data_IF_760071724296
#
_entry.id   IF_760071724296
#
_cell.length_a   1.000
_cell.length_b   1.000
_cell.length_c   1.000
_cell.angle_alpha   90.00
_cell.angle_beta   90.00
_cell.angle_gamma   90.00
#
_symmetry.space_group_name_H-M   'P 1'
#
loop_
_entity.id
_entity.type
_entity.pdbx_description
1 polymer ?
#
# COMPACT_ATOMS: atom_id res chain seq x y z
N UNK A 1 25.32 -2.64 17.42
CA UNK A 1 26.65 -1.70 17.12
C UNK A 1 25.99 -0.15 16.13
N UNK A 2 24.60 -0.82 15.09
CA UNK A 2 23.98 0.80 14.78
C UNK A 2 23.68 1.83 15.10
N UNK A 3 22.65 1.56 16.30
CA UNK A 3 22.09 1.99 17.46
C UNK A 3 23.19 2.97 18.33
N UNK A 4 24.24 1.87 18.87
CA UNK A 4 24.66 2.90 19.64
C UNK A 4 25.77 3.91 19.37
N UNK A 5 26.39 4.04 18.14
CA UNK A 5 26.99 5.08 17.51
C UNK A 5 25.84 6.01 16.86
N UNK A 6 24.91 6.08 16.57
CA UNK A 6 23.47 7.18 16.23
C UNK A 6 23.22 7.82 17.37
N UNK A 7 23.19 7.09 18.78
CA UNK A 7 22.99 7.71 20.05
C UNK A 7 24.17 8.63 20.70
N UNK A 8 25.54 8.01 20.54
CA UNK A 8 26.63 9.27 20.89
C UNK A 8 26.44 10.22 19.79
N UNK A 9 26.37 10.27 18.54
CA UNK A 9 26.52 11.13 17.61
C UNK A 9 24.96 12.30 17.32
N UNK A 10 24.30 12.09 18.40
CA UNK A 10 23.32 12.77 18.70
C UNK A 10 21.96 12.95 17.19
N UNK A 11 21.76 12.05 16.54
CA UNK A 11 20.99 11.94 15.72
C UNK A 11 20.03 11.02 15.81
N UNK A 12 20.00 10.41 17.37
CA UNK A 12 19.12 9.31 17.93
C UNK A 12 17.65 9.21 17.94
N UNK A 13 16.56 9.33 16.77
CA UNK A 13 15.62 9.36 17.06
C UNK A 13 14.52 8.37 18.52
N UNK A 14 14.25 9.33 19.29
CA UNK A 14 14.03 8.48 20.93
C UNK A 14 12.61 7.73 20.44
N UNK A 15 12.18 7.31 19.41
CA UNK A 15 11.06 6.60 18.67
C UNK A 15 11.60 5.24 18.32
N UNK A 16 12.91 5.13 18.21
CA UNK A 16 13.28 3.93 17.86
C UNK A 16 13.70 2.90 19.23
N UNK A 17 13.63 3.54 20.37
CA UNK A 17 13.53 2.57 21.54
C UNK A 17 12.37 2.00 21.36
N UNK A 18 12.23 0.79 20.38
CA UNK A 18 11.21 -0.27 20.88
C UNK A 18 12.03 -0.92 22.09
N UNK A 19 11.45 -0.97 23.58
CA UNK A 19 12.13 -1.35 24.65
C UNK A 19 11.79 -3.30 24.62
N UNK A 20 11.74 -3.89 23.21
CA UNK A 20 11.56 -5.02 23.01
C UNK A 20 11.16 -6.01 24.74
N UNK A 21 10.24 -6.30 24.93
CA UNK A 21 10.17 -7.12 26.54
C UNK A 21 11.01 -8.53 26.04
N UNK A 22 11.98 -8.65 26.64
CA UNK A 22 12.34 -9.69 26.45
C UNK A 22 12.28 -10.69 28.19
N UNK A 23 12.10 -11.72 27.33
CA UNK A 23 11.21 -12.67 28.78
C UNK A 23 12.76 -13.52 28.99
N UNK A 24 12.82 -14.60 30.27
CA UNK A 24 13.89 -15.54 30.75
C UNK A 24 13.57 -16.93 29.83
N UNK A 25 12.48 -17.17 29.48
CA UNK A 25 12.09 -18.38 28.67
C UNK A 25 11.82 -18.34 27.33
N UNK A 26 11.72 -19.33 27.06
CA UNK A 26 11.66 -19.27 24.96
C UNK A 26 10.16 -19.39 24.93
N UNK A 27 9.30 -20.40 26.30
CA UNK A 27 7.94 -19.94 25.75
C UNK A 27 7.30 -18.57 26.10
N UNK A 28 7.56 -17.62 26.92
CA UNK A 28 7.06 -16.75 27.99
C UNK A 28 7.41 -15.82 26.23
N UNK A 29 8.50 -15.79 25.42
CA UNK A 29 8.63 -15.29 24.53
C UNK A 29 7.90 -15.61 23.44
N UNK A 30 7.75 -16.99 22.67
CA UNK A 30 6.83 -17.04 21.59
C UNK A 30 5.60 -16.95 21.87
N UNK A 31 4.73 -16.57 23.56
CA UNK A 31 3.26 -16.65 23.87
C UNK A 31 2.86 -15.06 23.60
N UNK A 32 4.17 -14.63 23.94
CA UNK A 32 3.78 -13.20 23.89
C UNK A 32 4.04 -12.68 22.51
N UNK A 33 4.86 -13.26 21.18
CA UNK A 33 4.78 -13.24 20.09
C UNK A 33 3.30 -13.47 19.76
N UNK A 34 2.95 -14.20 19.87
CA UNK A 34 1.20 -15.30 19.16
C UNK A 34 0.36 -13.90 20.06
N UNK A 35 0.55 -13.85 20.78
CA UNK A 35 -0.85 -12.56 21.45
C UNK A 35 -0.80 -11.48 20.76
N UNK A 36 0.52 -10.67 20.81
CA UNK A 36 0.70 -9.63 19.93
C UNK A 36 0.34 -9.79 18.25
N UNK A 37 0.70 -10.80 18.06
CA UNK A 37 0.33 -11.00 16.42
C UNK A 37 -1.17 -11.30 16.46
N UNK A 38 -1.82 -11.93 17.20
CA UNK A 38 -3.32 -12.32 17.24
C UNK A 38 -4.13 -10.84 17.60
N UNK A 39 -3.63 -9.55 18.45
CA UNK A 39 -4.54 -8.92 19.21
C UNK A 39 -4.25 -7.72 18.23
N UNK A 40 -2.78 -7.67 17.81
CA UNK A 40 -2.66 -6.61 17.01
C UNK A 40 -2.78 -6.86 15.17
N UNK A 41 -1.96 -8.21 14.51
CA UNK A 41 -1.86 -8.02 13.44
C UNK A 41 -3.16 -8.74 12.70
N UNK A 42 -3.62 -9.74 13.22
CA UNK A 42 -4.54 -10.11 12.86
C UNK A 42 -6.17 -10.20 13.05
N UNK A 43 -6.33 -9.11 14.37
CA UNK A 43 -7.49 -8.37 14.75
C UNK A 43 -8.05 -7.60 13.28
N UNK A 44 -9.23 -8.02 13.50
CA UNK A 44 -9.63 -7.17 12.42
C UNK A 44 -10.57 -5.69 12.76
N UNK A 45 -10.93 -6.02 13.97
CA UNK A 45 -11.90 -4.91 14.92
C UNK A 45 -10.82 -4.03 15.24
N UNK A 46 -9.93 -3.78 14.83
CA UNK A 46 -8.70 -2.96 15.72
C UNK A 46 -8.57 -1.62 14.31
N UNK A 47 -9.58 -0.37 14.97
CA UNK A 47 -9.67 0.86 14.05
C UNK A 47 -9.15 1.98 14.58
N UNK A 48 -8.09 1.89 15.23
CA UNK A 48 -7.43 2.86 15.89
C UNK A 48 -6.06 2.69 15.49
N UNK A 49 -4.99 3.56 14.79
CA UNK A 49 -4.09 3.47 14.73
C UNK A 49 -2.75 3.46 15.84
N UNK A 50 -2.96 3.87 17.06
CA UNK A 50 -2.54 3.49 17.85
C UNK A 50 -2.61 2.09 18.19
N UNK A 51 -3.49 1.15 17.97
CA UNK A 51 -3.59 -0.28 18.71
C UNK A 51 -2.73 -1.08 17.58
N UNK A 52 -1.92 -0.86 16.63
CA UNK A 52 -2.45 -1.43 15.15
C UNK A 52 -0.33 -1.31 15.01
N UNK A 53 0.21 -0.72 15.81
CA UNK A 53 1.81 -0.63 15.77
C UNK A 53 2.06 -2.02 16.85
N UNK A 54 2.58 -3.01 16.56
CA UNK A 54 3.16 -4.18 16.83
C UNK A 54 4.82 -3.00 18.10
N UNK A 55 4.10 -4.05 18.96
CA UNK A 55 5.31 -3.55 20.15
C UNK A 55 6.98 -3.89 19.90
N UNK A 56 6.92 -5.01 19.04
CA UNK A 56 7.95 -6.11 18.52
C UNK A 56 8.54 -5.15 17.47
N UNK A 57 7.82 -4.54 15.96
CA UNK A 57 8.41 -4.20 15.80
C UNK A 57 7.83 -3.14 14.69
N UNK A 58 8.43 -1.36 14.85
CA UNK A 58 7.75 -0.51 14.72
C UNK A 58 7.61 -0.78 13.09
N UNK A 59 8.04 -1.17 12.21
CA UNK A 59 8.05 -1.51 10.85
C UNK A 59 6.83 -2.49 10.15
N UNK A 60 6.35 -3.32 11.10
CA UNK A 60 5.31 -4.40 11.36
C UNK A 60 3.86 -3.35 11.04
N UNK A 61 3.68 -2.04 11.07
CA UNK A 61 2.47 -1.39 11.23
C UNK A 61 1.43 -1.73 9.70
N UNK A 62 2.47 -1.99 8.69
CA UNK A 62 2.04 -1.95 7.75
C UNK A 62 1.37 -3.17 7.33
N UNK A 63 1.37 -4.14 8.01
CA UNK A 63 1.07 -5.95 7.69
C UNK A 63 -0.90 -5.91 8.18
N UNK A 64 -1.27 -4.81 9.13
CA UNK A 64 -2.34 -4.87 9.78
C UNK A 64 -3.27 -4.37 8.97
N UNK A 65 -2.70 -3.16 8.24
CA UNK A 65 -3.60 -2.19 7.34
C UNK A 65 -3.73 -3.30 5.95
N UNK A 66 -2.81 -3.93 5.24
CA UNK A 66 -3.08 -4.91 4.21
C UNK A 66 -3.57 -5.93 4.01
N UNK A 67 -3.97 -6.52 5.10
CA UNK A 67 -4.83 -7.70 5.94
C UNK A 67 -6.02 -7.10 5.67
N UNK A 68 -6.87 -5.88 6.65
CA UNK A 68 -7.61 -5.57 6.68
C UNK A 68 -8.48 -4.85 5.07
N UNK A 69 -7.47 -4.35 4.21
CA UNK A 69 -7.35 -3.77 3.32
C UNK A 69 -8.17 -4.86 2.26
N UNK A 70 -7.35 -6.42 2.29
CA UNK A 70 -7.66 -7.70 1.62
C UNK A 70 -8.58 -8.16 1.97
N UNK A 71 -9.10 -8.17 3.10
CA UNK A 71 -10.63 -8.21 3.61
C UNK A 71 -11.49 -7.95 3.38
N UNK A 72 -11.44 -6.20 3.00
CA UNK A 72 -12.39 -5.51 2.73
C UNK A 72 -12.86 -5.41 1.39
N UNK A 73 -11.45 -5.87 0.56
CA UNK A 73 -11.18 -6.08 -0.93
C UNK A 73 -12.45 -7.57 -1.54
N UNK A 74 -11.93 -8.58 -0.66
CA UNK A 74 -12.54 -9.88 -0.63
C UNK A 74 -14.27 -9.87 -1.05
N UNK A 75 -14.85 -9.37 0.25
CA UNK A 75 -16.15 -8.73 0.73
C UNK A 75 -17.09 -8.10 -0.51
N UNK A 76 -15.67 -7.30 -1.13
CA UNK A 76 -15.72 -6.16 -1.95
C UNK A 76 -16.45 -7.06 -3.85
N UNK A 77 -15.33 -7.91 -3.68
CA UNK A 77 -15.36 -8.70 -4.69
C UNK A 77 -16.70 -9.65 -4.80
N UNK A 78 -16.71 -9.98 -3.68
CA UNK A 78 -17.73 -11.57 -3.60
C UNK A 78 -19.37 -10.73 -3.62
N UNK A 79 -19.41 -9.42 -3.20
CA UNK A 79 -20.45 -8.99 -3.20
C UNK A 79 -21.46 -8.35 -4.59
N UNK A 80 -19.76 -7.84 -5.48
CA UNK A 80 -20.04 -7.28 -6.76
C UNK A 80 -20.40 -8.70 -7.69
N UNK A 81 -19.87 -9.73 -7.16
CA UNK A 81 -19.79 -11.12 -8.52
C UNK A 81 -20.97 -11.18 -9.38
N UNK A 82 -21.91 -10.84 -8.94
CA UNK A 82 -23.39 -11.00 -9.42
C UNK A 82 -23.84 -9.88 -10.35
N UNK A 83 -23.29 -8.84 -10.56
CA UNK A 83 -23.41 -7.26 -10.97
C UNK A 83 -22.67 -7.59 -12.78
N UNK A 84 -23.19 -7.12 -13.66
CA UNK A 84 -22.86 -7.08 -14.56
C UNK A 84 -21.79 -6.33 -15.01
N UNK A 85 -20.67 -6.62 -15.72
CA UNK A 85 -19.23 -5.77 -15.65
C UNK A 85 -19.28 -4.44 -16.04
N UNK A 86 -19.97 -3.82 -16.56
CA UNK A 86 -20.37 -2.65 -16.69
C UNK A 86 -20.60 -1.64 -15.23
N UNK A 87 -21.44 -1.82 -15.05
CA UNK A 87 -21.95 -1.85 -13.40
C UNK A 87 -21.43 -1.58 -12.35
N UNK A 88 -20.29 -3.20 -12.14
CA UNK A 88 -19.21 -3.81 -11.66
C UNK A 88 -17.72 -2.74 -11.37
N UNK A 89 -17.63 -2.46 -12.59
CA UNK A 89 -16.74 -0.96 -13.27
C UNK A 89 -17.19 0.08 -12.47
N UNK A 90 -18.73 0.90 -12.68
CA UNK A 90 -18.94 1.92 -12.26
C UNK A 90 -19.31 1.91 -10.89
N UNK A 91 -19.17 0.86 -10.35
CA UNK A 91 -19.49 0.95 -8.83
C UNK A 91 -17.85 0.71 -8.01
N UNK A 92 -17.03 0.30 -8.51
CA UNK A 92 -15.41 0.58 -8.31
C UNK A 92 -15.04 1.91 -8.34
N UNK A 93 -15.60 2.43 -9.66
CA UNK A 93 -14.88 3.72 -9.76
C UNK A 93 -15.26 4.74 -8.63
N UNK A 94 -16.91 4.55 -8.25
CA UNK A 94 -17.17 5.21 -7.12
C UNK A 94 -16.71 5.48 -6.00
N UNK A 95 -16.27 3.61 -5.44
CA UNK A 95 -15.79 3.10 -4.09
C UNK A 95 -14.57 3.32 -4.27
N UNK A 96 -13.97 3.61 -5.05
CA UNK A 96 -12.42 4.42 -5.27
C UNK A 96 -12.49 6.57 -4.71
N UNK A 97 -13.71 6.50 -5.33
CA UNK A 97 -13.95 8.47 -5.54
C UNK A 97 -14.38 8.53 -3.46
N UNK A 98 -15.10 7.51 -2.85
CA UNK A 98 -15.52 7.41 -1.84
C UNK A 98 -14.76 7.39 -0.75
N UNK A 99 -13.66 6.19 -1.11
CA UNK A 99 -12.21 5.93 -0.10
C UNK A 99 -11.72 6.75 0.14
N UNK A 100 -11.45 7.44 -1.12
CA UNK A 100 -10.53 8.87 -1.51
C UNK A 100 -11.23 10.05 -0.14
N UNK A 101 -12.07 10.05 -0.59
CA UNK A 101 -12.74 11.33 0.78
C UNK A 101 -12.67 10.61 2.10
N UNK A 102 -13.09 9.59 2.27
CA UNK A 102 -12.77 9.14 3.66
C UNK A 102 -11.11 8.95 4.09
N UNK A 103 -10.40 9.65 3.46
CA UNK A 103 -9.11 9.29 3.83
C UNK A 103 -8.31 7.83 4.11
N UNK A 104 -8.86 6.88 3.39
CA UNK A 104 -8.01 5.73 3.27
C UNK A 104 -7.20 5.39 2.10
N UNK A 105 -6.22 6.16 2.03
CA UNK A 105 -5.39 5.89 0.58
C UNK A 105 -5.28 4.49 0.92
N UNK A 106 -4.56 3.44 1.31
CA UNK A 106 -4.47 2.32 1.51
C UNK A 106 -5.47 1.29 0.30
N UNK A 107 -6.74 1.77 0.44
CA UNK A 107 -7.61 0.99 0.08
C UNK A 107 -7.38 1.50 -1.70
N UNK A 108 -7.17 2.78 -2.15
CA UNK A 108 -7.60 3.06 -3.47
C UNK A 108 -5.87 2.75 -4.33
N UNK A 109 -5.07 1.79 -3.55
CA UNK A 109 -4.38 1.03 -3.99
C UNK A 109 -5.08 -0.51 -4.43
N UNK A 110 -5.65 -1.05 -3.71
CA UNK A 110 -6.30 -2.39 -3.49
C UNK A 110 -7.54 -2.19 -4.62
N UNK A 111 -8.50 -1.32 -4.68
CA UNK A 111 -9.15 -0.82 -5.48
C UNK A 111 -9.08 -0.71 -7.00
N UNK A 112 -7.63 -0.31 -6.72
CA UNK A 112 -7.42 -0.02 -8.54
C UNK A 112 -6.33 -1.40 -8.97
N UNK A 113 -5.62 -2.04 -8.03
CA UNK A 113 -5.47 -3.36 -8.54
C UNK A 113 -6.67 -4.38 -9.47
N UNK A 114 -8.11 -3.97 -8.28
CA UNK A 114 -8.87 -4.72 -9.03
C UNK A 114 -9.66 -4.18 -10.19
N UNK A 115 -9.90 -3.36 -9.97
CA UNK A 115 -9.85 -2.49 -11.61
C UNK A 115 -9.42 -2.54 -12.85
N UNK A 116 -7.81 -2.90 -12.85
CA UNK A 116 -6.70 -3.39 -13.47
C UNK A 116 -7.54 -4.96 -14.22
N UNK A 117 -7.82 -5.50 -12.57
CA UNK A 117 -8.40 -6.88 -13.35
C UNK A 117 -9.34 -7.34 -13.66
N UNK A 118 -10.24 -6.36 -13.49
CA UNK A 118 -11.48 -6.75 -14.06
C UNK A 118 -11.77 -5.53 -15.41
N UNK A 119 -10.51 -4.62 -16.16
CA UNK A 119 -10.75 -4.52 -17.27
C UNK A 119 -9.58 -5.40 -18.25
N UNK A 120 -9.06 -6.25 -17.84
CA UNK A 120 -8.22 -7.01 -18.30
C UNK A 120 -9.05 -8.02 -18.81
N UNK A 121 -10.10 -8.62 -17.44
CA UNK A 121 -11.43 -9.64 -17.67
C UNK A 121 -12.17 -9.40 -19.04
N UNK A 122 -12.11 -8.29 -18.88
CA UNK A 122 -13.33 -7.26 -20.10
C UNK A 122 -12.94 -7.28 -21.34
N UNK A 123 -11.32 -7.20 -21.15
CA UNK A 123 -10.74 -7.31 -22.82
C UNK A 123 -10.76 -8.88 -23.29
N UNK A 124 -10.21 -9.55 -22.44
CA UNK A 124 -10.35 -11.38 -22.68
C UNK A 124 -11.56 -11.94 -22.80
N UNK A 125 -12.88 -11.76 -22.33
CA UNK A 125 -14.18 -11.95 -22.56
C UNK A 125 -15.05 -11.34 -23.66
N UNK A 126 -14.48 -10.31 -24.58
CA UNK A 126 -14.44 -9.81 -26.10
C UNK A 126 -13.85 -10.47 -26.85
N UNK A 127 -12.65 -11.30 -26.81
CA UNK A 127 -11.82 -12.28 -27.83
C UNK A 127 -13.01 -13.25 -27.91
N UNK A 128 -13.03 -14.07 -29.30
CA UNK A 128 -13.20 -15.48 -29.56
C UNK A 128 -12.09 -16.29 -28.80
N UNK A 129 -13.20 -17.73 -27.33
CA UNK A 129 -12.22 -18.09 -26.88
C UNK A 129 -11.19 -18.69 -27.21
N UNK A 130 -11.20 -19.40 -28.43
CA UNK A 130 -9.89 -20.28 -29.26
C UNK A 130 -8.70 -19.00 -29.20
N UNK A 131 -9.26 -17.83 -29.86
CA UNK A 131 -8.45 -16.60 -29.98
C UNK A 131 -7.51 -15.72 -28.75
N UNK A 132 -8.60 -15.96 -27.53
CA UNK A 132 -8.15 -15.27 -26.40
C UNK A 132 -6.25 -15.94 -25.96
N UNK A 133 -6.47 -17.32 -25.73
CA UNK A 133 -5.23 -17.82 -25.07
C UNK A 133 -3.99 -17.52 -26.31
N UNK A 134 -4.11 -18.50 -27.31
CA UNK A 134 -3.42 -17.52 -28.28
C UNK A 134 -3.21 -16.77 -28.87
N UNK A 135 -3.72 -15.79 -28.80
CA UNK A 135 -3.23 -14.38 -29.03
C UNK A 135 -2.80 -13.21 -27.77
N UNK A 136 -2.89 -13.56 -26.45
CA UNK A 136 -2.09 -13.83 -25.20
C UNK A 136 -1.20 -14.27 -25.29
N UNK A 137 -0.71 -15.56 -25.77
CA UNK A 137 0.82 -16.10 -25.61
C UNK A 137 1.35 -15.87 -27.11
N UNK A 138 0.81 -15.18 -27.83
CA UNK A 138 1.76 -14.71 -29.33
C UNK A 138 1.81 -13.46 -29.87
N UNK A 139 0.96 -12.55 -29.39
CA UNK A 139 1.18 -10.90 -29.18
C UNK A 139 0.93 -9.80 -28.64
N UNK A 140 1.85 -9.49 -27.89
CA UNK A 140 1.60 -8.09 -27.51
C UNK A 140 2.79 -7.34 -28.10
N UNK A 141 2.63 -7.00 -29.47
CA UNK A 141 3.85 -6.01 -29.98
C UNK A 141 3.31 -4.65 -29.54
N UNK A 142 3.41 -4.41 -28.34
CA UNK A 142 3.40 -3.28 -27.45
C UNK A 142 4.08 -2.15 -28.39
N UNK A 143 2.96 -1.47 -28.65
CA UNK A 143 3.65 -0.26 -29.37
C UNK A 143 4.68 0.36 -28.70
N UNK A 144 5.60 0.91 -29.44
CA UNK A 144 6.46 1.21 -28.87
C UNK A 144 6.47 3.10 -28.34
N UNK A 145 5.29 3.10 -28.44
CA UNK A 145 4.70 4.58 -27.87
C UNK A 145 4.08 4.20 -26.25
N UNK A 146 3.43 3.40 -26.56
CA UNK A 146 2.58 2.56 -25.17
C UNK A 146 3.41 2.36 -24.61
N UNK A 147 4.79 1.21 -24.82
CA UNK A 147 5.99 0.73 -24.01
C UNK A 147 6.84 2.49 -23.01
N UNK A 148 6.82 2.81 -23.80
CA UNK A 148 7.16 4.39 -23.46
C UNK A 148 7.07 5.05 -22.55
N UNK A 149 5.70 5.54 -23.05
CA UNK A 149 4.51 5.99 -21.95
C UNK A 149 4.62 4.69 -20.56
N UNK A 150 4.13 3.72 -20.67
CA UNK A 150 4.56 3.13 -19.35
C UNK A 150 5.19 2.85 -18.95
N UNK A 151 6.51 3.23 -18.68
CA UNK A 151 7.94 3.09 -18.75
C UNK A 151 8.17 4.31 -17.84
N UNK A 152 8.05 5.80 -18.35
CA UNK A 152 7.90 6.84 -17.93
C UNK A 152 6.94 7.10 -16.93
N UNK A 153 5.97 6.37 -17.01
CA UNK A 153 4.46 6.28 -15.62
C UNK A 153 5.47 5.81 -14.78
N UNK A 154 5.81 4.94 -15.00
CA UNK A 154 6.56 3.94 -13.88
C UNK A 154 7.80 4.72 -13.01
N UNK A 155 8.38 5.12 -13.90
CA UNK A 155 9.94 5.64 -13.12
C UNK A 155 9.31 7.42 -12.76
N UNK A 156 8.47 7.51 -13.48
CA UNK A 156 7.30 8.78 -12.31
C UNK A 156 7.40 8.31 -11.15
N UNK A 157 6.48 7.19 -10.95
CA UNK A 157 6.11 6.77 -9.85
C UNK A 157 6.88 6.30 -8.67
N UNK A 158 7.98 5.63 -9.53
CA UNK A 158 8.93 5.23 -8.13
C UNK A 158 9.37 6.42 -7.83
N UNK A 159 9.73 7.35 -8.83
CA UNK A 159 10.61 8.30 -8.30
C UNK A 159 9.87 8.96 -6.76
N UNK A 160 8.44 9.63 -7.43
CA UNK A 160 7.56 10.09 -6.33
C UNK A 160 7.09 9.25 -5.37
N UNK A 161 7.58 7.66 -5.28
CA UNK A 161 7.41 6.84 -3.84
C UNK A 161 8.60 7.01 -3.48
N UNK A 162 10.05 7.37 -3.90
CA UNK A 162 11.03 7.21 -3.01
C UNK A 162 10.56 8.99 -2.51
N UNK A 163 9.97 9.67 -1.95
CA UNK A 163 9.89 10.86 -0.96
C UNK A 163 10.99 10.76 0.17
N UNK A 164 11.61 11.05 0.76
CA UNK A 164 12.20 11.22 1.58
C UNK A 164 11.18 11.45 2.74
N UNK A 165 11.08 10.73 3.73
CA UNK A 165 10.27 11.01 5.02
C UNK A 165 10.90 12.38 6.06
N UNK A 166 12.07 12.87 5.96
CA UNK A 166 12.69 13.93 6.79
C UNK A 166 13.31 14.68 5.43
N UNK A 167 13.68 15.81 5.78
CA UNK A 167 14.50 16.88 4.94
C UNK A 167 13.91 16.64 3.60
N UNK A 168 12.97 16.77 2.81
CA UNK A 168 12.51 16.48 1.95
C UNK A 168 13.20 18.12 1.28
N UNK A 169 13.26 18.69 1.90
CA UNK A 169 13.42 20.60 1.59
C UNK A 169 15.02 20.61 1.47
N UNK A 170 15.13 19.56 1.47
CA UNK A 170 17.54 19.97 1.47
C UNK A 170 17.55 18.58 0.85
N UNK A 171 16.75 17.71 0.19
CA UNK A 171 16.95 16.68 -0.46
C UNK A 171 17.11 16.95 -2.09
N UNK A 172 18.39 16.45 -2.55
CA UNK A 172 18.45 16.70 -4.13
C UNK A 172 17.14 16.61 -4.84
N UNK A 173 16.58 16.91 -5.56
CA UNK A 173 15.57 16.40 -6.22
C UNK A 173 14.45 16.48 -6.21
N UNK A 174 14.15 16.35 -4.68
CA UNK A 174 12.93 17.20 -4.25
C UNK A 174 12.77 17.93 -3.83
N UNK A 175 13.59 19.45 -3.53
CA UNK A 175 13.23 20.45 -3.67
C UNK A 175 12.26 20.98 -4.42
N UNK A 176 12.41 20.60 -6.04
CA UNK A 176 11.40 21.64 -6.75
C UNK A 176 9.97 21.08 -6.45
N UNK A 177 9.97 20.17 -6.01
CA UNK A 177 8.53 19.28 -5.59
C UNK A 177 8.56 20.28 -4.57
N UNK A 178 8.76 20.43 -3.28
CA UNK A 178 8.68 20.99 -2.09
C UNK A 178 8.30 22.18 -2.29
N UNK A 179 8.95 22.91 -3.28
CA UNK A 179 8.48 24.42 -3.42
C UNK A 179 7.43 24.66 -4.29
N UNK A 180 7.17 23.87 -5.01
CA UNK A 180 5.44 23.82 -5.93
C UNK A 180 4.61 23.20 -4.57
N UNK A 181 4.74 22.54 -3.45
CA UNK A 181 3.37 22.49 -2.33
C UNK A 181 2.90 23.43 -1.93
N UNK A 182 1.81 24.37 -1.91
CA UNK A 182 1.69 25.22 -1.64
C UNK A 182 1.92 25.79 0.01
N UNK A 183 1.80 26.89 0.59
CA UNK A 183 2.17 26.91 2.22
C UNK A 183 1.06 26.13 3.17
N UNK A 184 -0.09 26.20 2.51
CA UNK A 184 -1.22 25.36 3.44
C UNK A 184 -0.96 24.10 3.86
N UNK A 185 -0.23 23.29 2.95
CA UNK A 185 -0.22 22.14 2.87
C UNK A 185 1.28 21.84 3.94
N UNK A 186 1.71 22.93 3.98
CA UNK A 186 3.67 22.62 4.72
C UNK A 186 3.23 22.62 6.22
N UNK A 187 2.37 22.58 6.43
CA UNK A 187 2.37 23.29 8.15
C UNK A 187 1.41 22.16 8.77
N UNK A 188 0.72 20.94 7.88
CA UNK A 188 0.33 20.23 8.95
C UNK A 188 1.44 18.45 8.65
N UNK A 189 2.16 18.94 8.41
CA UNK A 189 3.41 17.82 8.44
C UNK A 189 4.21 18.16 9.31
#
# INVERSE_FOLDING_TARGET
MGADYARENGQYNPGHNVNEPKFDTLSEQMSYWVKETFTKLINPWSFVPSDIVPVIDGHLWTIPIEFRSSLILYVTQAGLAHLSNTVRMSVLVGLIFWVHQMYRWEMILFYGGFLLAETDHYRASRLPYDLSWHKMASTTRIDRLKLVFYITVFIAGMYLGCQPQLDAETTPGWITLWNMIPATAKIVQ
#
